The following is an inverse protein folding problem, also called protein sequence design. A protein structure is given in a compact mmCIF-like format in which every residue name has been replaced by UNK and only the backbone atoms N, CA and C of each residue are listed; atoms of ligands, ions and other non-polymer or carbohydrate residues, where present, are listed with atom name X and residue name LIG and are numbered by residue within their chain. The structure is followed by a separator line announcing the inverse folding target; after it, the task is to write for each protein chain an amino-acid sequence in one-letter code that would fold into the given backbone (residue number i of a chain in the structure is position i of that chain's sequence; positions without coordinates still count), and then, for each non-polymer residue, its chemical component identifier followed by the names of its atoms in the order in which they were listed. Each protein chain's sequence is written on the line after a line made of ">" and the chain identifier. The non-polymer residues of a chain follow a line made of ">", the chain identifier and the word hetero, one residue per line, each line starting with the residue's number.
data_IF_250858826221
#
_entry.id   IF_250858826221
#
_cell.length_a   1.000
_cell.length_b   1.000
_cell.length_c   1.000
_cell.angle_alpha   90.00
_cell.angle_beta   90.00
_cell.angle_gamma   90.00
#
_symmetry.space_group_name_H-M   'P 1'
#
loop_
_entity.id
_entity.type
_entity.pdbx_description
1 polymer ?
#
# COMPACT_ATOMS: atom_id res chain seq x y z
N UNK A 1 41.22 -47.72 -53.56
CA UNK A 1 40.71 -47.45 -52.47
C UNK A 1 40.90 -45.93 -52.25
N UNK A 2 39.74 -45.44 -51.80
CA UNK A 2 39.53 -44.06 -51.22
C UNK A 2 38.06 -43.28 -52.28
N UNK A 3 37.52 -43.66 -52.86
CA UNK A 3 36.41 -42.59 -53.39
C UNK A 3 35.26 -42.25 -52.22
N UNK A 4 35.31 -43.31 -50.91
CA UNK A 4 34.40 -42.81 -49.72
C UNK A 4 34.51 -42.03 -48.88
N UNK A 5 36.16 -41.72 -49.02
CA UNK A 5 36.41 -40.90 -47.84
C UNK A 5 35.92 -39.56 -47.98
N UNK A 6 36.14 -39.36 -49.39
CA UNK A 6 35.64 -37.80 -49.63
C UNK A 6 34.12 -37.68 -49.81
N UNK A 7 33.59 -38.15 -49.57
CA UNK A 7 31.98 -37.98 -49.34
C UNK A 7 31.49 -37.73 -48.41
N UNK A 8 32.40 -38.21 -47.36
CA UNK A 8 32.01 -38.11 -45.61
C UNK A 8 32.49 -36.95 -45.57
N UNK A 9 33.63 -36.37 -46.12
CA UNK A 9 34.35 -35.06 -45.65
C UNK A 9 33.17 -33.92 -45.83
N UNK A 10 32.80 -34.08 -46.88
CA UNK A 10 31.71 -32.77 -47.19
C UNK A 10 30.55 -32.49 -46.76
N UNK A 11 30.16 -33.71 -46.43
CA UNK A 11 28.79 -33.77 -45.24
C UNK A 11 28.98 -33.54 -43.89
N UNK A 12 30.15 -33.58 -43.72
CA UNK A 12 30.68 -32.51 -42.40
C UNK A 12 30.85 -31.59 -42.48
N UNK A 13 31.46 -30.89 -43.30
CA UNK A 13 31.72 -29.55 -43.53
C UNK A 13 30.15 -28.95 -43.71
N UNK A 14 29.92 -29.45 -44.36
CA UNK A 14 27.97 -28.66 -44.94
C UNK A 14 26.96 -28.94 -43.80
N UNK A 15 27.70 -29.23 -42.81
CA UNK A 15 26.51 -29.18 -41.43
C UNK A 15 26.71 -28.45 -40.41
N UNK A 16 28.44 -28.02 -40.50
CA UNK A 16 29.26 -27.04 -39.28
C UNK A 16 28.63 -25.42 -40.05
N UNK A 17 28.50 -25.48 -41.29
CA UNK A 17 28.30 -24.38 -41.93
C UNK A 17 26.87 -23.77 -41.75
N UNK A 18 26.08 -24.88 -41.83
CA UNK A 18 24.28 -24.50 -41.61
C UNK A 18 24.04 -24.13 -40.31
N UNK A 19 24.71 -24.48 -39.03
CA UNK A 19 24.66 -24.33 -37.65
C UNK A 19 25.75 -22.55 -37.36
N UNK A 20 26.16 -22.21 -38.55
CA UNK A 20 27.01 -20.88 -38.33
C UNK A 20 26.28 -19.61 -38.76
N UNK A 21 25.28 -19.99 -39.42
CA UNK A 21 24.47 -19.20 -40.33
C UNK A 21 23.03 -19.05 -39.73
N UNK A 22 22.51 -20.15 -38.22
CA UNK A 22 21.77 -19.84 -37.74
C UNK A 22 22.20 -18.84 -36.42
N UNK A 23 22.56 -18.60 -36.27
CA UNK A 23 23.20 -17.73 -35.37
C UNK A 23 23.61 -16.36 -34.98
N UNK A 24 24.06 -15.91 -36.28
CA UNK A 24 23.42 -14.80 -37.25
C UNK A 24 22.08 -13.47 -37.30
N UNK A 25 21.38 -14.59 -36.41
CA UNK A 25 20.04 -14.03 -37.23
C UNK A 25 19.23 -13.53 -35.60
N UNK A 26 19.90 -13.27 -34.42
CA UNK A 26 19.50 -12.42 -32.94
C UNK A 26 19.99 -11.05 -33.04
N UNK A 27 19.49 -10.41 -34.35
CA UNK A 27 19.34 -8.70 -34.07
C UNK A 27 18.21 -8.75 -33.46
N UNK A 28 18.77 -8.35 -31.95
CA UNK A 28 17.78 -7.30 -30.50
C UNK A 28 17.41 -6.04 -31.24
N UNK A 29 16.00 -6.05 -31.63
CA UNK A 29 15.34 -5.17 -31.72
C UNK A 29 15.73 -4.41 -30.87
N UNK A 30 16.09 -3.29 -31.56
CA UNK A 30 16.97 -1.62 -30.46
C UNK A 30 15.65 -1.02 -30.32
N UNK A 31 14.80 -1.36 -29.19
CA UNK A 31 14.00 -0.33 -28.36
C UNK A 31 14.72 1.21 -27.97
N UNK A 32 14.53 2.28 -29.31
CA UNK A 32 15.33 3.45 -28.45
C UNK A 32 13.88 4.25 -28.35
N UNK A 33 12.54 4.01 -27.36
CA UNK A 33 11.79 4.69 -27.12
C UNK A 33 11.05 4.03 -25.86
N UNK A 34 12.12 3.92 -25.14
CA UNK A 34 11.03 4.00 -23.61
C UNK A 34 12.09 4.19 -22.68
N UNK A 35 12.53 5.38 -22.48
CA UNK A 35 12.93 6.51 -21.70
C UNK A 35 12.60 7.35 -20.65
N UNK A 36 10.98 6.66 -20.04
CA UNK A 36 10.82 7.33 -18.63
C UNK A 36 9.74 5.79 -18.09
N UNK A 37 8.96 4.92 -18.74
CA UNK A 37 8.40 4.26 -17.71
C UNK A 37 9.20 2.98 -17.10
N UNK A 38 8.85 3.14 -15.96
CA UNK A 38 9.66 1.86 -15.36
C UNK A 38 8.66 0.19 -15.50
N UNK A 39 9.68 -0.77 -15.89
CA UNK A 39 9.36 -1.53 -16.62
C UNK A 39 8.58 -2.56 -15.77
N UNK A 40 8.50 -2.23 -14.34
CA UNK A 40 7.68 -2.96 -13.08
C UNK A 40 6.23 -2.60 -12.61
N UNK A 41 6.18 -1.26 -13.66
CA UNK A 41 4.83 -0.57 -13.56
C UNK A 41 4.41 -1.15 -14.86
N UNK A 42 3.21 -1.49 -14.26
CA UNK A 42 1.96 -2.40 -15.28
C UNK A 42 2.45 -3.75 -15.58
N UNK A 43 3.34 -4.39 -15.12
CA UNK A 43 3.36 -5.97 -15.34
C UNK A 43 2.98 -6.45 -14.10
N UNK A 44 1.66 -7.52 -14.63
CA UNK A 44 1.19 -8.14 -13.22
C UNK A 44 2.01 -8.45 -12.26
N UNK A 45 1.65 -8.78 -10.94
CA UNK A 45 2.93 -9.44 -10.24
C UNK A 45 3.17 -11.01 -10.60
N UNK A 46 3.84 -11.43 -10.74
CA UNK A 46 4.56 -12.69 -11.18
C UNK A 46 3.50 -13.30 -10.35
N UNK A 47 3.44 -14.80 -10.82
CA UNK A 47 2.24 -15.85 -10.26
C UNK A 47 3.33 -16.44 -9.53
N UNK A 48 2.74 -16.96 -7.99
CA UNK A 48 3.42 -17.24 -7.08
C UNK A 48 4.21 -16.26 -5.69
N UNK A 49 4.46 -15.12 -6.38
CA UNK A 49 4.51 -13.52 -5.84
C UNK A 49 4.11 -13.21 -4.07
N UNK A 50 4.75 -13.64 -3.19
CA UNK A 50 4.51 -13.28 -1.67
C UNK A 50 4.93 -12.15 -1.56
N UNK A 51 3.97 -10.86 -1.21
CA UNK A 51 4.79 -9.28 -0.70
C UNK A 51 5.45 -9.97 0.64
N UNK A 52 6.92 -9.01 0.58
CA UNK A 52 7.77 -9.09 1.57
C UNK A 52 8.68 -10.23 1.24
N UNK A 53 7.91 -11.44 1.37
CA UNK A 53 8.89 -12.85 1.23
C UNK A 53 10.31 -12.65 0.56
N UNK A 54 9.66 -12.45 -0.86
CA UNK A 54 10.68 -12.37 -1.93
C UNK A 54 11.83 -11.28 -2.35
N UNK A 55 11.76 -10.07 -0.89
CA UNK A 55 12.76 -9.14 -0.56
C UNK A 55 13.31 -9.77 0.62
N UNK A 56 12.96 -10.46 0.86
CA UNK A 56 13.49 -11.54 2.51
C UNK A 56 13.42 -10.67 3.96
N UNK A 57 11.80 -10.13 4.04
CA UNK A 57 11.59 -9.47 5.07
C UNK A 57 10.39 -10.15 5.67
N UNK A 58 11.14 -10.60 6.31
CA UNK A 58 10.55 -11.82 7.96
C UNK A 58 10.34 -10.32 9.13
N UNK A 59 9.10 -10.81 9.39
CA UNK A 59 8.92 -9.48 10.77
C UNK A 59 9.91 -10.48 11.69
N UNK A 60 10.27 -9.34 12.46
CA UNK A 60 11.25 -9.55 13.66
C UNK A 60 10.30 -10.63 14.58
N UNK A 61 10.99 -11.92 14.87
CA UNK A 61 10.40 -12.38 15.94
C UNK A 61 10.73 -11.62 17.10
N UNK A 62 9.59 -11.52 17.93
CA UNK A 62 9.29 -11.11 19.21
C UNK A 62 9.33 -12.33 20.18
N UNK A 63 9.74 -11.60 21.72
CA UNK A 63 9.98 -13.15 22.90
C UNK A 63 8.73 -13.75 22.54
N UNK A 64 7.79 -13.37 22.40
CA UNK A 64 6.54 -13.87 22.46
C UNK A 64 6.03 -15.23 21.30
N UNK A 65 6.57 -14.77 20.09
CA UNK A 65 6.90 -15.55 18.94
C UNK A 65 7.86 -16.91 19.02
N UNK A 66 8.49 -16.92 20.23
CA UNK A 66 9.89 -17.79 20.17
C UNK A 66 9.53 -18.66 21.10
N UNK A 67 8.30 -18.74 22.69
CA UNK A 67 8.18 -19.16 23.16
C UNK A 67 9.35 -19.38 24.52
N UNK A 68 9.23 -20.40 25.35
CA UNK A 68 10.31 -20.52 26.82
C UNK A 68 11.51 -21.41 26.07
N UNK A 69 12.30 -20.89 25.72
CA UNK A 69 13.90 -21.62 25.18
C UNK A 69 13.69 -22.39 24.32
N UNK A 70 14.13 -21.96 22.72
CA UNK A 70 14.58 -23.17 22.02
C UNK A 70 16.25 -23.39 22.71
N UNK A 71 16.20 -24.88 22.19
CA UNK A 71 17.13 -25.81 22.61
C UNK A 71 18.06 -25.43 21.44
N UNK A 72 19.32 -24.93 22.08
CA UNK A 72 20.85 -24.54 21.71
C UNK A 72 21.48 -25.58 20.37
N UNK A 73 20.90 -26.59 19.82
CA UNK A 73 21.09 -27.64 18.88
C UNK A 73 20.25 -27.00 18.05
N UNK A 74 19.28 -26.27 17.52
CA UNK A 74 18.77 -25.70 16.62
C UNK A 74 19.79 -24.96 15.24
N UNK A 75 19.72 -25.74 14.34
CA UNK A 75 21.52 -25.49 13.47
C UNK A 75 20.36 -24.21 12.51
N UNK A 76 21.22 -22.77 12.19
CA UNK A 76 21.08 -21.92 11.63
C UNK A 76 20.13 -21.98 9.89
N UNK A 77 19.39 -21.14 9.75
CA UNK A 77 18.34 -20.21 8.83
C UNK A 77 19.12 -21.16 7.55
N UNK A 78 18.13 -22.43 7.36
CA UNK A 78 17.51 -22.47 6.26
C UNK A 78 16.14 -21.85 5.48
N UNK A 79 16.55 -20.66 5.51
CA UNK A 79 15.34 -19.94 4.28
C UNK A 79 13.84 -20.67 4.30
N UNK A 80 12.98 -20.43 5.67
CA UNK A 80 11.42 -20.42 5.74
C UNK A 80 10.96 -21.59 5.21
N UNK A 81 10.61 -22.76 5.80
CA UNK A 81 10.14 -23.76 4.88
C UNK A 81 8.55 -23.61 4.18
N UNK A 82 8.59 -24.16 2.95
CA UNK A 82 7.54 -23.49 1.96
C UNK A 82 6.38 -23.87 2.20
N UNK A 83 5.28 -23.21 2.49
CA UNK A 83 4.30 -22.97 3.10
C UNK A 83 3.37 -23.91 2.81
N UNK A 84 3.61 -24.82 3.80
CA UNK A 84 2.22 -25.78 3.53
C UNK A 84 0.66 -25.68 3.31
N UNK A 85 0.55 -25.93 2.35
CA UNK A 85 -0.80 -26.30 1.58
C UNK A 85 -1.94 -25.92 2.76
N UNK A 86 -2.11 -25.02 3.44
CA UNK A 86 -3.35 -25.02 4.12
C UNK A 86 -4.59 -24.20 2.67
N UNK A 87 -5.45 -25.39 2.73
CA UNK A 87 -6.58 -25.45 2.03
C UNK A 87 -7.05 -24.17 2.35
N UNK A 88 -8.16 -23.32 1.76
CA UNK A 88 -8.93 -22.20 1.88
C UNK A 88 -9.26 -22.20 2.90
N UNK A 89 -8.77 -22.09 4.11
CA UNK A 89 -9.46 -21.11 5.42
C UNK A 89 -8.90 -19.97 5.59
N UNK A 90 -8.92 -19.04 4.64
CA UNK A 90 -8.17 -17.73 4.85
C UNK A 90 -8.91 -16.54 4.29
N UNK A 91 -10.41 -17.01 4.90
CA UNK A 91 -11.34 -15.89 4.54
C UNK A 91 -11.94 -15.35 5.92
N UNK A 92 -11.68 -16.34 6.97
CA UNK A 92 -11.86 -15.58 8.23
C UNK A 92 -11.01 -15.72 9.59
N UNK A 93 -9.15 -15.59 9.13
CA UNK A 93 -8.97 -14.58 10.25
C UNK A 93 -8.00 -13.64 9.85
N UNK A 94 -8.34 -12.89 8.88
CA UNK A 94 -7.51 -12.05 8.12
C UNK A 94 -8.67 -10.66 8.94
N UNK A 95 -9.34 -10.35 9.48
CA UNK A 95 -10.18 -9.26 9.79
C UNK A 95 -9.72 -8.83 11.80
N UNK A 96 -8.46 -9.55 12.49
CA UNK A 96 -8.09 -9.00 13.52
C UNK A 96 -6.37 -8.27 13.40
N UNK A 97 -6.79 -7.63 12.34
CA UNK A 97 -5.29 -6.92 12.66
C UNK A 97 -6.15 -5.68 13.48
N UNK A 98 -5.83 -5.61 14.84
CA UNK A 98 -6.31 -4.49 15.67
C UNK A 98 -5.38 -3.07 15.10
N UNK A 99 -6.28 -2.06 15.05
CA UNK A 99 -5.41 -0.65 14.38
C UNK A 99 -4.62 0.17 15.77
N UNK A 100 -3.33 -0.82 15.92
CA UNK A 100 -2.80 -0.68 17.03
C UNK A 100 -1.56 0.88 16.41
N UNK A 101 -2.15 1.47 15.94
CA UNK A 101 -1.36 2.71 16.01
C UNK A 101 -1.66 3.53 16.48
N UNK A 102 -0.81 4.49 16.73
CA UNK A 102 -1.06 5.87 17.55
C UNK A 102 -2.20 6.98 17.57
N UNK A 103 -2.64 6.63 16.30
CA UNK A 103 -3.67 7.73 15.79
C UNK A 103 -4.73 7.32 16.48
N UNK A 104 -5.07 6.33 16.00
CA UNK A 104 -6.64 4.87 16.56
C UNK A 104 -5.83 4.80 18.76
N UNK A 105 -5.05 5.29 19.24
CA UNK A 105 -4.67 5.76 20.17
C UNK A 105 -5.32 6.97 20.99
N UNK A 106 -6.16 7.10 22.41
CA UNK A 106 -6.54 8.49 23.05
C UNK A 106 -6.10 7.73 24.69
N UNK A 107 -5.48 9.02 25.14
CA UNK A 107 -5.13 8.63 26.30
C UNK A 107 -6.05 8.21 27.35
N UNK A 108 -7.24 8.70 27.64
CA UNK A 108 -8.20 8.62 28.36
C UNK A 108 -9.01 7.31 27.76
N UNK A 109 -9.56 7.05 26.64
CA UNK A 109 -10.08 6.09 25.87
C UNK A 109 -9.69 4.58 25.31
N UNK A 110 -7.92 4.69 25.35
CA UNK A 110 -7.54 3.66 24.78
C UNK A 110 -7.39 3.53 23.54
N UNK A 111 -7.25 2.35 22.83
CA UNK A 111 -7.35 2.05 20.98
C UNK A 111 -8.89 1.94 20.85
N UNK A 112 -9.08 2.73 19.73
CA UNK A 112 -10.26 3.16 19.08
C UNK A 112 -10.52 1.60 18.45
N UNK A 113 -12.28 1.62 18.78
CA UNK A 113 -13.22 0.35 18.13
C UNK A 113 -13.68 -0.57 19.14
N UNK A 114 -15.03 -1.32 19.07
CA UNK A 114 -15.31 -1.83 20.46
C UNK A 114 -15.48 -3.29 19.88
N UNK A 115 -14.80 -4.11 21.01
CA UNK A 115 -14.02 -5.22 21.07
C UNK A 115 -15.49 -6.21 21.03
N UNK A 116 -16.10 -5.61 21.36
CA UNK A 116 -17.64 -7.20 21.72
C UNK A 116 -18.55 -7.02 20.66
N UNK A 117 -17.88 -6.67 19.08
CA UNK A 117 -18.76 -6.82 17.92
C UNK A 117 -18.57 -8.04 17.49
N UNK A 118 -17.65 -8.63 17.39
CA UNK A 118 -17.29 -10.60 16.76
C UNK A 118 -18.20 -11.29 17.39
N UNK A 119 -19.10 -10.98 18.67
CA UNK A 119 -19.70 -12.10 19.55
C UNK A 119 -20.93 -12.29 18.83
N UNK A 120 -21.34 -13.22 18.42
CA UNK A 120 -23.07 -13.90 18.01
C UNK A 120 -23.98 -12.99 18.55
N UNK A 121 -24.90 -12.07 18.38
CA UNK A 121 -25.61 -11.06 18.56
C UNK A 121 -26.55 -11.62 18.83
N UNK A 122 -27.77 -12.19 19.38
CA UNK A 122 -28.87 -12.23 19.65
C UNK A 122 -29.99 -11.57 20.09
N UNK A 123 -31.40 -11.98 19.75
CA UNK A 123 -32.35 -11.22 20.31
C UNK A 123 -32.49 -10.09 21.89
N UNK A 124 -31.52 -11.13 22.57
CA UNK A 124 -31.81 -10.33 23.95
C UNK A 124 -30.77 -9.69 24.22
N UNK A 125 -29.65 -9.74 23.50
CA UNK A 125 -28.79 -8.67 23.33
C UNK A 125 -29.16 -7.31 22.35
N UNK A 126 -29.99 -7.64 21.48
CA UNK A 126 -30.73 -6.19 20.81
C UNK A 126 -31.66 -5.86 21.60
N UNK A 127 -32.83 -6.46 22.79
CA UNK A 127 -33.52 -6.03 23.44
C UNK A 127 -32.86 -5.29 25.36
N UNK A 128 -31.74 -6.33 25.19
CA UNK A 128 -30.63 -5.28 26.66
C UNK A 128 -29.90 -3.86 25.75
N UNK A 129 -29.76 -3.78 24.68
CA UNK A 129 -29.13 -2.45 24.14
C UNK A 129 -30.35 -1.27 23.67
N UNK A 130 -31.36 -1.78 23.45
CA UNK A 130 -32.78 -0.77 23.26
C UNK A 130 -32.95 -0.51 24.67
N UNK A 131 -32.93 -1.00 26.10
CA UNK A 131 -33.48 -1.26 27.19
C UNK A 131 -32.26 0.69 27.62
N UNK A 132 -30.78 -0.27 27.40
CA UNK A 132 -29.67 0.48 28.04
C UNK A 132 -29.66 2.07 26.99
N UNK A 133 -29.87 1.99 26.00
CA UNK A 133 -29.45 3.18 25.02
C UNK A 133 -31.37 4.20 25.52
N UNK A 134 -32.42 3.15 25.79
CA UNK A 134 -33.34 4.44 26.07
C UNK A 134 -33.20 4.92 27.48
N UNK A 135 -32.83 3.91 28.84
CA UNK A 135 -32.00 4.71 29.95
C UNK A 135 -31.35 5.82 29.63
N UNK A 136 -29.99 5.95 28.83
CA UNK A 136 -28.82 6.84 28.88
C UNK A 136 -29.56 7.80 27.64
N UNK A 137 -30.50 7.85 26.97
CA UNK A 137 -31.56 9.10 26.45
C UNK A 137 -32.51 9.79 27.29
N UNK A 138 -33.11 8.83 28.41
CA UNK A 138 -33.63 9.64 29.57
C UNK A 138 -33.29 10.38 30.75
N UNK A 139 -31.95 10.11 30.75
CA UNK A 139 -30.63 9.95 31.41
C UNK A 139 -30.49 11.85 31.01
N UNK A 140 -30.06 12.10 29.84
CA UNK A 140 -29.67 13.02 28.71
C UNK A 140 -30.38 14.24 28.48
N UNK A 141 -31.95 13.45 28.59
CA UNK A 141 -32.84 14.36 27.69
C UNK A 141 -33.35 15.93 28.55
N UNK A 142 -32.96 16.09 30.03
CA UNK A 142 -32.97 17.21 30.59
C UNK A 142 -32.37 18.16 29.94
N UNK A 143 -31.26 18.16 29.92
CA UNK A 143 -30.09 19.02 29.20
C UNK A 143 -29.52 19.00 27.30
N UNK A 144 -30.84 17.50 26.73
CA UNK A 144 -30.21 17.08 25.70
C UNK A 144 -30.13 18.45 24.52
N UNK A 145 -31.49 19.47 24.35
CA UNK A 145 -31.49 20.35 23.72
C UNK A 145 -31.06 21.63 23.91
N UNK A 146 -30.15 22.10 25.09
CA UNK A 146 -29.25 22.95 25.41
C UNK A 146 -27.75 22.69 24.69
N UNK A 147 -27.53 21.25 24.88
CA UNK A 147 -26.50 20.45 24.58
C UNK A 147 -26.21 20.81 23.02
N UNK A 148 -27.74 20.37 22.35
CA UNK A 148 -27.08 19.76 21.10
C UNK A 148 -28.09 21.27 20.58
N UNK A 149 -28.54 22.41 21.15
CA UNK A 149 -28.53 23.58 20.57
C UNK A 149 -27.39 24.45 20.51
N UNK A 150 -26.69 24.36 21.57
CA UNK A 150 -25.27 25.15 21.91
C UNK A 150 -23.74 24.46 21.05
N UNK A 151 -23.94 23.03 21.01
CA UNK A 151 -23.43 21.99 19.78
C UNK A 151 -23.47 22.93 18.41
N UNK A 152 -24.72 22.84 17.91
CA UNK A 152 -24.96 23.33 16.59
C UNK A 152 -24.24 24.19 16.19
N UNK A 153 -24.98 25.27 17.79
CA UNK A 153 -24.25 27.07 17.08
C UNK A 153 -22.85 27.05 17.15
N UNK A 154 -22.17 26.12 17.75
CA UNK A 154 -20.64 26.34 17.62
C UNK A 154 -20.08 25.54 16.36
N UNK A 155 -20.64 24.15 15.87
CA UNK A 155 -20.23 24.19 14.61
C UNK A 155 -20.79 24.49 13.68
N UNK A 156 -22.01 25.63 13.82
CA UNK A 156 -22.49 26.42 12.57
C UNK A 156 -21.32 27.91 12.46
N UNK A 157 -20.98 28.03 13.81
CA UNK A 157 -19.87 29.20 13.48
C UNK A 157 -18.94 28.71 13.43
N UNK A 158 -18.03 27.68 13.72
CA UNK A 158 -16.84 26.86 13.44
C UNK A 158 -16.94 26.50 12.21
N UNK A 159 -17.37 26.23 11.08
CA UNK A 159 -17.98 26.29 9.42
C UNK A 159 -17.68 27.15 9.02
N UNK A 160 -18.08 28.21 9.86
CA UNK A 160 -18.17 29.87 8.82
C UNK A 160 -16.64 30.17 9.22
N UNK A 161 -15.86 30.26 10.68
CA UNK A 161 -14.73 30.92 10.67
C UNK A 161 -13.88 30.34 10.31
N UNK A 162 -13.86 28.59 10.20
CA UNK A 162 -12.69 27.82 9.20
C UNK A 162 -13.72 27.06 8.27
N UNK A 163 -13.70 27.49 7.35
CA UNK A 163 -14.21 26.61 6.29
C UNK A 163 -13.44 25.45 5.84
N UNK A 164 -14.17 24.26 5.70
CA UNK A 164 -12.95 22.79 5.36
C UNK A 164 -12.37 23.79 3.75
N UNK A 165 -11.30 22.86 3.68
CA UNK A 165 -10.43 23.72 2.28
C UNK A 165 -10.94 23.27 1.06
N UNK A 166 -11.85 21.49 0.95
CA UNK A 166 -12.41 21.29 0.21
C UNK A 166 -13.84 22.41 -0.35
N UNK A 167 -14.41 22.80 0.67
CA UNK A 167 -15.61 23.28 0.75
C UNK A 167 -15.22 24.97 0.12
N UNK A 168 -14.35 24.98 0.71
CA UNK A 168 -13.78 27.15 -0.31
C UNK A 168 -13.34 26.86 -1.71
N UNK A 169 -13.06 25.24 -2.26
CA UNK A 169 -12.52 24.73 -3.76
C UNK A 169 -14.06 24.50 -4.19
N UNK A 170 -15.39 24.26 -3.63
CA UNK A 170 -16.69 23.59 -4.29
C UNK A 170 -17.03 24.40 -5.13
N UNK A 171 -16.94 25.68 -5.55
CA UNK A 171 -17.33 26.47 -6.46
C UNK A 171 -16.25 26.30 -7.49
N UNK A 172 -15.04 26.49 -7.58
CA UNK A 172 -14.16 26.04 -8.51
C UNK A 172 -14.17 24.51 -9.23
N UNK A 173 -14.48 23.77 -8.16
CA UNK A 173 -14.55 22.16 -8.57
C UNK A 173 -15.53 22.39 -9.96
N UNK A 174 -16.56 23.18 -9.50
CA UNK A 174 -18.12 22.71 -10.64
C UNK A 174 -17.81 23.86 -11.80
N UNK A 175 -16.97 25.26 -11.53
CA UNK A 175 -16.68 25.50 -12.83
C UNK A 175 -15.67 25.00 -13.43
N UNK A 176 -15.03 24.19 -13.26
CA UNK A 176 -14.06 23.27 -13.46
C UNK A 176 -14.64 22.45 -14.41
N UNK A 177 -15.58 21.49 -13.50
CA UNK A 177 -16.49 20.56 -14.49
C UNK A 177 -17.57 21.25 -15.41
N UNK A 178 -17.62 22.51 -15.33
CA UNK A 178 -18.40 23.33 -16.48
C UNK A 178 -17.61 23.72 -17.36
N UNK A 179 -16.31 23.71 -17.40
CA UNK A 179 -15.57 23.82 -18.74
C UNK A 179 -15.23 22.52 -19.45
N UNK A 180 -15.81 22.76 -20.34
CA UNK A 180 -15.53 21.38 -21.47
C UNK A 180 -13.58 20.90 -21.34
N UNK A 181 -13.26 21.61 -20.87
CA UNK A 181 -11.94 22.07 -21.35
C UNK A 181 -11.08 20.47 -21.44
N UNK A 182 -10.84 19.42 -22.07
CA UNK A 182 -9.73 18.45 -21.83
C UNK A 182 -8.68 18.75 -20.89
N UNK A 183 -8.30 17.68 -19.59
CA UNK A 183 -7.17 18.18 -19.15
C UNK A 183 -6.25 17.96 -20.01
N UNK A 184 -5.11 19.02 -19.73
CA UNK A 184 -3.66 18.84 -20.79
C UNK A 184 -3.39 17.82 -20.68
N UNK A 185 -2.97 17.25 -21.96
CA UNK A 185 -1.91 16.11 -22.27
C UNK A 185 -0.52 16.01 -21.65
N UNK A 186 -0.35 15.05 -21.00
CA UNK A 186 0.55 15.15 -19.99
C UNK A 186 2.19 16.04 -20.25
N UNK A 187 2.29 16.24 -21.58
CA UNK A 187 3.34 16.32 -22.23
C UNK A 187 3.90 18.41 -21.91
N UNK A 188 2.74 18.69 -21.17
CA UNK A 188 2.69 20.39 -20.59
C UNK A 188 2.73 21.15 -19.53
N UNK A 189 3.07 20.23 -18.29
CA UNK A 189 3.49 20.35 -16.97
C UNK A 189 4.53 20.73 -16.26
N UNK A 190 5.43 22.12 -17.29
CA UNK A 190 6.45 22.20 -16.18
C UNK A 190 6.00 23.69 -15.78
N UNK A 191 5.80 23.47 -14.34
CA UNK A 191 5.77 24.84 -13.58
C UNK A 191 6.87 25.38 -13.64
N UNK A 192 7.01 26.96 -14.26
CA UNK A 192 7.98 27.93 -14.55
C UNK A 192 8.22 28.51 -13.16
N UNK A 193 8.73 27.80 -12.05
CA UNK A 193 10.26 28.41 -11.04
C UNK A 193 10.34 29.71 -11.37
N UNK A 194 9.96 30.71 -11.12
CA UNK A 194 9.89 31.96 -11.14
C UNK A 194 10.77 33.08 -10.21
N UNK A 195 11.50 32.19 -8.76
CA UNK A 195 11.35 32.65 -7.67
C UNK A 195 12.67 31.85 -7.28
N UNK A 196 14.15 32.19 -7.72
CA UNK A 196 15.19 31.79 -7.10
C UNK A 196 15.08 32.14 -5.39
N UNK A 197 14.71 31.60 -4.78
CA UNK A 197 15.31 31.79 -3.20
C UNK A 197 16.00 30.32 -2.59
N UNK A 198 17.44 30.39 -3.13
CA UNK A 198 19.00 30.09 -2.65
C UNK A 198 19.36 30.50 -1.45
N UNK A 199 18.98 31.19 -0.78
CA UNK A 199 19.63 32.31 0.42
C UNK A 199 20.40 31.22 1.37
N UNK A 200 21.92 31.19 1.07
CA UNK A 200 22.58 30.50 1.49
C UNK A 200 23.26 31.19 3.04
N UNK A 201 22.59 31.10 4.16
CA UNK A 201 22.69 31.70 5.68
C UNK A 201 23.97 31.10 5.26
N UNK A 202 25.40 31.65 5.68
CA UNK A 202 26.51 31.46 6.13
C UNK A 202 26.41 31.91 7.81
N UNK A 203 26.53 31.17 8.86
CA UNK A 203 26.57 31.24 10.02
C UNK A 203 28.14 31.34 9.99
N UNK A 204 28.80 32.74 9.81
CA UNK A 204 29.99 32.68 10.76
C UNK A 204 31.00 32.85 11.81
N UNK A 205 30.80 31.97 12.53
CA UNK A 205 30.40 31.92 14.39
C UNK A 205 32.10 32.76 14.51
N UNK A 206 31.98 33.93 14.71
CA UNK A 206 32.77 34.71 15.90
C UNK A 206 33.35 34.01 16.52
N UNK A 207 34.46 32.98 16.83
CA UNK A 207 35.13 32.37 17.77
C UNK A 207 35.92 33.90 18.63
N UNK A 208 35.37 34.39 20.12
CA UNK A 208 36.18 34.81 20.68
C UNK A 208 37.94 34.54 21.49
#
# INVERSE_FOLDING_TARGET
>A
MNSASRIQEKRLSTMTERNRSNMAAMAAPTSLVAKKRKHFLGVPAPLGYVAGVGRGATGFTTRSDIGPARDASDVPDDRHAPPSKRKNKKEEEEDDDEDLNDSNYDEFAGYGGSLFSKDPYDKDDEEADAIYEAIDRRMDEKRKEYREMKLRRELERYRQERPKIQQQFSDLKVSHSLSSDPPPSQDRLTINMSSAKGMRICFSAIIY
#
